data_IF_085689203484
#
_entry.id   IF_085689203484
#
_cell.length_a   1.000
_cell.length_b   1.000
_cell.length_c   1.000
_cell.angle_alpha   90.00
_cell.angle_beta   90.00
_cell.angle_gamma   90.00
#
_symmetry.space_group_name_H-M   'P 1'
#
loop_
_entity.id
_entity.type
_entity.pdbx_description
1 polymer ?
#
# COMPACT_ATOMS: atom_id res chain seq x y z
N UNK A 1 -20.65 -16.68 -15.33
CA UNK A 1 -20.02 -16.89 -14.16
C UNK A 1 -18.61 -17.49 -14.22
N UNK A 2 -17.45 -16.74 -15.24
CA UNK A 2 -16.24 -17.03 -15.45
C UNK A 2 -15.52 -16.85 -14.24
N UNK A 3 -14.70 -17.57 -13.47
CA UNK A 3 -13.08 -17.53 -12.73
C UNK A 3 -12.35 -17.16 -13.49
N UNK A 4 -11.85 -15.75 -13.44
CA UNK A 4 -10.82 -15.78 -14.43
C UNK A 4 -9.50 -16.08 -13.05
N UNK A 5 -8.90 -17.21 -13.70
CA UNK A 5 -7.99 -17.50 -12.91
C UNK A 5 -6.59 -16.77 -13.42
N UNK A 6 -5.81 -16.24 -12.02
CA UNK A 6 -5.25 -15.48 -12.08
C UNK A 6 -4.12 -16.22 -12.70
N UNK A 7 -3.23 -15.40 -13.42
CA UNK A 7 -2.25 -15.35 -14.41
C UNK A 7 -1.05 -15.68 -13.50
N UNK A 8 -0.38 -16.54 -13.65
CA UNK A 8 1.28 -17.03 -12.96
C UNK A 8 1.78 -15.36 -12.25
N UNK A 9 2.31 -14.93 -12.95
CA UNK A 9 2.68 -13.02 -12.44
C UNK A 9 1.85 -13.00 -11.56
N UNK A 10 0.51 -12.54 -11.79
CA UNK A 10 -0.54 -12.26 -10.43
C UNK A 10 -0.24 -13.06 -8.94
N UNK A 11 -0.27 -14.38 -9.28
CA UNK A 11 -0.33 -15.31 -7.79
C UNK A 11 1.09 -15.09 -7.66
N UNK A 12 2.06 -14.71 -8.39
CA UNK A 12 3.49 -14.57 -7.35
C UNK A 12 3.92 -13.38 -7.33
N UNK A 13 3.01 -12.08 -7.78
CA UNK A 13 3.28 -10.54 -7.37
C UNK A 13 2.62 -10.81 -5.75
N UNK A 14 1.52 -11.46 -5.33
CA UNK A 14 0.49 -11.62 -4.51
C UNK A 14 1.53 -12.44 -3.59
N UNK A 15 1.90 -13.65 -3.44
CA UNK A 15 3.06 -14.37 -2.77
C UNK A 15 3.70 -13.62 -2.21
N UNK A 16 4.82 -12.86 -3.03
CA UNK A 16 5.95 -11.77 -2.80
C UNK A 16 5.48 -10.83 -2.15
N UNK A 17 4.28 -9.89 -2.03
CA UNK A 17 3.72 -9.03 -1.13
C UNK A 17 3.34 -9.78 0.06
N UNK A 18 2.83 -10.48 0.40
CA UNK A 18 2.75 -11.35 1.47
C UNK A 18 3.70 -11.62 2.03
N UNK A 19 4.92 -11.64 1.51
CA UNK A 19 6.46 -12.25 2.37
C UNK A 19 7.06 -10.61 2.90
N UNK A 20 6.81 -9.77 1.76
CA UNK A 20 7.33 -8.68 2.09
C UNK A 20 6.80 -8.09 3.04
N UNK A 21 5.18 -7.92 3.64
CA UNK A 21 4.59 -7.35 4.68
C UNK A 21 5.18 -8.21 5.81
N UNK A 22 5.46 -9.58 5.76
CA UNK A 22 5.86 -10.25 7.13
C UNK A 22 6.97 -9.97 7.52
N UNK A 23 7.93 -9.20 6.53
CA UNK A 23 9.12 -8.60 6.93
C UNK A 23 9.29 -7.30 7.28
N UNK A 24 8.02 -6.32 7.10
CA UNK A 24 8.02 -4.69 7.70
C UNK A 24 7.50 -5.20 8.76
N UNK A 25 6.41 -6.10 9.04
CA UNK A 25 5.80 -6.47 10.61
C UNK A 25 7.53 -6.27 11.37
N UNK A 26 7.89 -7.48 11.22
CA UNK A 26 9.71 -7.65 11.41
C UNK A 26 10.43 -7.00 12.73
N UNK A 27 10.97 -5.81 11.56
CA UNK A 27 11.34 -4.54 11.68
C UNK A 27 10.23 -3.68 12.57
N UNK A 28 9.00 -3.34 12.73
CA UNK A 28 8.47 -2.66 13.34
C UNK A 28 8.40 -3.28 14.83
N UNK A 29 8.43 -4.46 14.92
CA UNK A 29 8.23 -5.83 16.22
C UNK A 29 9.53 -5.25 17.24
N UNK A 30 10.41 -5.08 16.72
CA UNK A 30 12.05 -4.80 17.47
C UNK A 30 11.74 -3.79 18.28
N UNK A 31 11.32 -3.84 19.60
CA UNK A 31 10.75 -2.79 20.65
C UNK A 31 12.02 -2.18 20.94
N UNK A 32 13.56 -2.53 20.86
CA UNK A 32 14.29 -2.07 21.24
C UNK A 32 14.85 -1.14 20.46
N UNK A 33 14.31 0.42 20.40
CA UNK A 33 15.34 0.94 19.63
C UNK A 33 16.71 1.30 19.99
N UNK A 34 17.11 0.80 20.87
CA UNK A 34 18.42 0.92 21.47
C UNK A 34 19.03 -0.10 20.73
N UNK A 35 18.58 -1.62 20.23
CA UNK A 35 19.52 -2.64 19.21
C UNK A 35 18.95 -1.94 17.85
N UNK A 36 18.44 -1.58 17.18
CA UNK A 36 18.49 -0.43 15.64
C UNK A 36 19.47 0.51 16.06
N UNK A 37 19.43 1.11 16.96
CA UNK A 37 20.88 1.52 16.36
C UNK A 37 22.48 1.41 17.31
N UNK A 38 22.20 0.01 17.43
CA UNK A 38 23.23 -0.29 17.92
C UNK A 38 23.75 -1.80 16.82
N UNK A 39 22.83 -1.85 15.78
CA UNK A 39 22.60 -2.52 14.65
C UNK A 39 22.37 -3.79 14.47
N UNK A 40 21.83 -5.13 15.52
CA UNK A 40 21.51 -5.92 16.08
C UNK A 40 19.67 -5.68 15.94
N UNK A 41 19.21 -6.08 14.14
CA UNK A 41 17.69 -6.14 14.04
C UNK A 41 17.64 -7.89 13.67
N UNK A 42 17.30 -8.85 14.58
CA UNK A 42 17.02 -9.89 14.60
C UNK A 42 16.07 -10.35 13.24
N UNK A 43 16.15 -10.25 12.32
CA UNK A 43 15.25 -9.84 10.99
C UNK A 43 14.98 -11.74 10.68
N UNK A 44 14.18 -12.34 11.00
CA UNK A 44 13.63 -13.71 10.26
C UNK A 44 13.85 -13.39 8.58
N UNK A 45 14.71 -13.72 7.88
CA UNK A 45 15.06 -13.59 6.37
C UNK A 45 13.89 -14.69 5.98
N UNK A 46 13.11 -14.04 5.01
CA UNK A 46 12.42 -15.02 4.56
C UNK A 46 13.26 -15.06 3.00
N UNK A 47 13.46 -15.99 2.13
CA UNK A 47 13.84 -16.09 1.18
C UNK A 47 12.90 -15.81 0.45
N UNK A 48 13.03 -14.39 -0.75
CA UNK A 48 12.50 -13.57 -1.57
C UNK A 48 13.78 -14.24 -2.55
N UNK A 49 12.77 -14.14 -3.86
CA UNK A 49 14.23 -13.47 -5.27
C UNK A 49 14.25 -12.14 -5.43
N UNK A 50 15.62 -11.57 -5.85
CA UNK A 50 15.56 -10.07 -5.78
C UNK A 50 14.94 -9.68 -6.87
N UNK A 51 14.32 -10.47 -8.14
CA UNK A 51 13.43 -10.37 -8.62
C UNK A 51 11.81 -10.13 -8.26
N UNK A 52 11.65 -10.61 -7.21
CA UNK A 52 10.26 -10.68 -6.24
C UNK A 52 10.36 -9.39 -5.36
N UNK A 53 11.39 -9.05 -5.20
CA UNK A 53 11.24 -7.86 -3.73
C UNK A 53 11.50 -6.43 -4.87
N UNK A 54 12.28 -6.50 -6.20
CA UNK A 54 12.11 -5.15 -6.73
C UNK A 54 10.83 -5.35 -7.29
N UNK A 55 10.07 -6.51 -7.92
CA UNK A 55 8.75 -6.10 -8.79
C UNK A 55 7.76 -5.41 -7.82
N UNK A 56 8.13 -6.02 -6.64
CA UNK A 56 7.04 -5.23 -5.41
C UNK A 56 7.50 -4.29 -5.15
N UNK A 57 8.88 -3.80 -4.55
CA UNK A 57 8.98 -2.12 -4.75
C UNK A 57 8.57 -1.64 -5.96
N UNK A 58 9.13 -1.98 -7.25
CA UNK A 58 8.43 -1.41 -8.34
C UNK A 58 7.19 -0.57 -8.43
N UNK A 59 6.24 -1.88 -8.44
CA UNK A 59 4.45 -1.59 -8.31
C UNK A 59 4.13 -0.97 -7.08
N UNK A 60 4.29 -1.02 -5.58
CA UNK A 60 4.11 -0.03 -4.58
C UNK A 60 5.12 0.87 -5.01
N UNK A 61 5.83 1.31 -5.62
CA UNK A 61 6.40 3.16 -6.22
C UNK A 61 5.58 3.49 -7.25
N UNK A 62 4.80 2.23 -8.05
CA UNK A 62 4.32 2.72 -9.13
C UNK A 62 2.63 3.36 -8.99
N UNK A 63 2.68 2.77 -7.95
CA UNK A 63 0.93 3.01 -7.40
C UNK A 63 0.84 4.38 -6.70
N UNK A 64 1.54 4.31 -6.26
CA UNK A 64 1.70 5.98 -5.90
C UNK A 64 1.69 7.12 -6.65
N UNK A 65 2.79 6.83 -7.59
CA UNK A 65 3.24 8.05 -8.82
C UNK A 65 2.01 8.01 -9.82
N UNK A 66 0.98 6.77 -10.00
CA UNK A 66 0.44 7.04 -10.67
C UNK A 66 -1.07 8.47 -10.32
N UNK A 67 -1.45 8.06 -8.70
CA UNK A 67 -2.61 8.81 -7.89
C UNK A 67 -1.70 10.22 -7.86
N UNK A 68 -1.02 10.55 -7.34
CA UNK A 68 0.18 11.83 -7.43
C UNK A 68 0.31 12.29 -9.04
N UNK A 69 0.32 11.82 -10.38
CA UNK A 69 0.41 12.09 -11.26
C UNK A 69 -1.15 12.93 -11.73
N UNK A 70 -2.07 12.09 -11.39
CA UNK A 70 -3.50 12.37 -11.62
C UNK A 70 -3.84 13.70 -11.26
N UNK A 71 -3.37 13.44 -9.69
CA UNK A 71 -3.74 14.76 -8.84
C UNK A 71 -2.69 15.93 -9.26
N UNK A 72 -1.90 16.12 -9.87
CA UNK A 72 -0.96 17.32 -10.10
C UNK A 72 -1.57 17.26 -11.79
N UNK A 73 -2.41 16.38 -12.56
CA UNK A 73 -2.61 17.14 -13.87
C UNK A 73 -4.38 17.54 -13.22
N UNK A 74 -5.01 17.27 -12.64
CA UNK A 74 -6.64 17.68 -11.89
C UNK A 74 -6.16 19.17 -11.08
N UNK A 75 -4.61 19.26 -10.62
CA UNK A 75 -4.57 20.66 -9.74
C UNK A 75 -4.90 21.85 -11.03
N UNK A 76 -5.57 23.04 -10.52
CA UNK A 76 -5.30 24.27 -10.97
C UNK A 76 -4.11 24.94 -10.88
N UNK A 77 -3.66 25.57 -11.73
CA UNK A 77 -2.46 26.54 -11.69
C UNK A 77 -2.48 27.46 -10.30
N UNK A 78 -1.02 27.22 -9.83
CA UNK A 78 -0.90 27.67 -8.18
C UNK A 78 -1.81 26.94 -7.34
N UNK A 79 -2.34 26.07 -7.59
CA UNK A 79 -2.87 25.33 -6.44
C UNK A 79 -2.03 24.51 -5.88
N UNK A 80 -2.53 24.14 -4.44
CA UNK A 80 -1.45 23.27 -3.84
C UNK A 80 -1.90 21.19 -3.84
N UNK A 81 -0.92 20.97 -3.64
CA UNK A 81 -1.04 19.31 -3.50
C UNK A 81 -0.72 18.98 -2.05
N UNK A 82 -1.48 18.36 -1.09
CA UNK A 82 -0.81 17.91 0.30
C UNK A 82 -0.57 16.22 0.57
N UNK A 83 0.06 15.91 0.44
CA UNK A 83 0.70 14.58 0.69
C UNK A 83 0.51 14.22 1.97
N UNK A 84 -0.66 13.20 2.98
CA UNK A 84 -0.26 13.21 4.32
C UNK A 84 -0.34 11.62 4.34
N UNK A 85 0.46 10.86 5.42
CA UNK A 85 0.46 9.54 5.91
C UNK A 85 0.55 9.53 6.82
N UNK A 86 -0.52 8.53 7.42
CA UNK A 86 -1.26 8.11 8.88
C UNK A 86 -0.54 6.63 9.18
N UNK A 87 0.41 6.27 10.56
CA UNK A 87 0.26 5.03 10.87
C UNK A 87 0.06 4.79 11.88
N UNK A 88 -1.12 4.03 12.03
CA UNK A 88 -1.70 3.69 13.71
C UNK A 88 -1.46 1.75 13.65
N UNK A 89 -1.01 1.75 15.29
CA UNK A 89 -0.58 0.21 15.23
C UNK A 89 -1.87 -0.46 16.31
N UNK A 90 -2.52 -0.87 16.04
CA UNK A 90 -3.79 -1.47 16.71
C UNK A 90 -3.01 -2.95 17.68
N UNK A 91 -3.06 -3.24 18.93
CA UNK A 91 -2.72 -4.66 19.12
C UNK A 91 -4.06 -5.32 19.21
N UNK A 92 -4.00 -6.46 18.84
CA UNK A 92 -5.01 -7.87 18.61
C UNK A 92 -4.67 -8.94 19.60
N UNK A 93 -4.46 -8.59 20.67
CA UNK A 93 -3.91 -9.68 22.00
C UNK A 93 -2.58 -9.46 22.35
N UNK A 94 -1.77 -10.60 22.29
CA UNK A 94 -0.61 -10.74 23.23
C UNK A 94 0.19 -10.89 21.51
N UNK A 95 0.27 -11.10 20.89
CA UNK A 95 0.87 -11.49 19.63
C UNK A 95 1.03 -11.51 18.32
N UNK A 96 -0.20 -10.69 17.71
CA UNK A 96 -0.28 -9.84 16.93
C UNK A 96 -0.27 -8.38 17.03
N UNK A 97 -0.07 -7.62 16.14
CA UNK A 97 0.08 -5.90 15.80
C UNK A 97 -0.16 -5.71 14.56
N UNK A 98 -1.66 -5.55 14.67
CA UNK A 98 -2.44 -4.94 13.16
C UNK A 98 -1.95 -3.08 12.85
N UNK A 99 -1.00 -2.73 11.97
CA UNK A 99 -1.08 -2.19 11.70
C UNK A 99 -1.77 -1.10 10.13
N UNK A 100 -2.18 0.10 10.72
CA UNK A 100 -3.04 0.57 9.29
C UNK A 100 -2.36 1.68 9.21
N UNK A 101 -2.08 1.75 7.46
CA UNK A 101 -1.65 2.93 7.31
C UNK A 101 -2.75 3.64 6.14
N UNK A 102 -2.79 4.68 6.10
CA UNK A 102 -3.70 5.73 5.15
C UNK A 102 -2.76 6.72 4.75
N UNK A 103 -2.92 7.15 3.64
CA UNK A 103 -1.78 8.08 2.64
C UNK A 103 -3.34 8.75 2.13
N UNK A 104 -3.01 9.47 2.17
CA UNK A 104 -3.96 10.95 1.60
C UNK A 104 -3.00 11.81 0.69
N UNK A 105 -3.23 11.55 -0.61
CA UNK A 105 -2.70 12.57 -1.93
C UNK A 105 -4.27 13.39 -1.78
N UNK A 106 -4.35 15.23 -1.38
CA UNK A 106 -5.23 16.01 -1.21
C UNK A 106 -4.88 16.97 -2.22
N UNK A 107 -5.47 17.52 -3.17
CA UNK A 107 -5.48 18.63 -4.29
C UNK A 107 -6.57 19.59 -4.28
N UNK A 108 -6.13 20.80 -4.88
CA UNK A 108 -7.14 21.81 -5.14
C UNK A 108 -7.72 21.79 -6.32
N UNK A 109 -8.91 21.98 -6.61
CA UNK A 109 -9.78 22.05 -7.35
C UNK A 109 -11.05 21.54 -7.71
N UNK A 110 -11.82 21.16 -8.68
CA UNK A 110 -12.37 20.22 -9.28
C UNK A 110 -12.94 18.83 -9.10
N UNK A 111 -11.14 18.41 -9.06
CA UNK A 111 -11.62 17.19 -8.84
C UNK A 111 -10.70 16.48 -10.36
N UNK A 112 -10.41 15.15 -9.97
CA UNK A 112 -10.66 13.74 -11.66
C UNK A 112 -12.05 13.46 -11.96
N UNK A 113 -12.33 13.93 -13.40
CA UNK A 113 -13.32 13.54 -14.09
C UNK A 113 -13.76 12.35 -13.57
N UNK A 114 -15.76 12.59 -13.44
CA UNK A 114 -16.33 11.38 -13.44
C UNK A 114 -15.88 9.94 -13.89
N UNK A 115 -15.80 10.46 -15.43
CA UNK A 115 -15.53 9.37 -16.35
C UNK A 115 -14.18 8.46 -16.03
N UNK A 116 -13.22 9.32 -15.83
CA UNK A 116 -11.74 8.82 -15.27
C UNK A 116 -11.89 7.73 -14.28
N UNK A 117 -12.52 7.85 -13.27
CA UNK A 117 -13.07 7.98 -11.46
C UNK A 117 -13.70 6.46 -12.02
N UNK A 118 -14.75 6.86 -12.95
CA UNK A 118 -15.86 5.13 -13.25
C UNK A 118 -14.71 4.03 -14.25
N UNK A 119 -13.30 4.67 -14.54
CA UNK A 119 -12.72 3.34 -15.25
C UNK A 119 -11.96 3.50 -14.48
N UNK A 120 -11.54 3.69 -13.24
CA UNK A 120 -10.67 3.01 -12.23
C UNK A 120 -11.43 2.47 -11.37
N UNK A 121 -13.09 2.53 -10.73
CA UNK A 121 -13.58 1.39 -10.33
C UNK A 121 -14.12 0.63 -11.19
N UNK A 122 -14.33 0.50 -12.42
CA UNK A 122 -14.81 -0.60 -13.52
C UNK A 122 -14.02 -1.64 -14.04
N UNK A 123 -14.11 -1.40 -15.55
CA UNK A 123 -13.62 -2.44 -16.27
C UNK A 123 -12.94 -1.92 -17.05
N UNK A 124 -11.84 -2.96 -17.96
CA UNK A 124 -10.91 -2.85 -18.82
C UNK A 124 -11.21 -2.38 -20.13
N UNK A 125 -12.71 -2.67 -20.16
CA UNK A 125 -13.16 -2.51 -21.79
C UNK A 125 -13.16 -0.84 -21.75
N UNK A 126 -13.04 -0.28 -23.06
CA UNK A 126 -12.98 0.95 -23.75
C UNK A 126 -12.04 1.97 -22.65
N UNK A 127 -11.29 1.37 -21.83
CA UNK A 127 -10.77 2.99 -20.54
C UNK A 127 -9.48 3.28 -21.37
N UNK A 128 -9.20 4.58 -21.06
CA UNK A 128 -7.94 5.09 -21.59
C UNK A 128 -6.87 5.06 -20.86
N UNK A 129 -5.51 4.96 -21.52
CA UNK A 129 -4.01 4.77 -20.61
C UNK A 129 -4.05 5.15 -19.14
N UNK A 130 -4.27 6.48 -18.66
CA UNK A 130 -4.88 6.87 -17.43
C UNK A 130 -5.64 6.03 -16.95
N UNK A 131 -6.90 5.57 -17.39
CA UNK A 131 -8.36 4.53 -16.91
C UNK A 131 -7.33 3.13 -16.35
N UNK A 132 -6.44 3.04 -17.43
CA UNK A 132 -6.13 1.10 -17.30
C UNK A 132 -5.26 1.39 -16.06
N UNK A 133 -3.92 2.58 -15.98
CA UNK A 133 -2.98 2.77 -15.12
C UNK A 133 -4.07 2.79 -13.63
N UNK A 134 -5.12 3.71 -13.38
CA UNK A 134 -5.48 3.40 -12.33
C UNK A 134 -6.28 2.69 -12.03
N UNK A 135 -6.96 1.86 -12.59
CA UNK A 135 -7.38 0.12 -12.30
C UNK A 135 -6.31 -0.15 -12.25
N UNK A 136 -5.28 -0.39 -13.09
CA UNK A 136 -4.30 -1.62 -12.42
C UNK A 136 -3.54 -1.13 -10.61
N UNK A 137 -3.60 0.16 -10.72
CA UNK A 137 -2.67 0.72 -9.43
C UNK A 137 -4.39 0.10 -8.55
N UNK A 138 -5.62 0.51 -8.50
CA UNK A 138 -6.37 0.41 -7.42
C UNK A 138 -6.23 -1.54 -7.61
N UNK A 139 -6.19 -2.26 -8.20
CA UNK A 139 -6.19 -3.46 -8.39
C UNK A 139 -4.78 -3.68 -7.39
N UNK A 140 -3.87 -3.82 -7.95
CA UNK A 140 -2.45 -3.65 -6.45
C UNK A 140 -2.53 -3.89 -5.71
N UNK A 141 -3.56 -1.91 -5.00
CA UNK A 141 -3.48 -1.94 -3.65
C UNK A 141 -4.51 -2.92 -3.06
N UNK A 142 -5.69 -3.82 -3.95
CA UNK A 142 -6.54 -4.76 -3.53
C UNK A 142 -5.86 -6.24 -3.28
N UNK A 143 -4.78 -6.14 -4.08
CA UNK A 143 -3.75 -7.33 -3.83
C UNK A 143 -3.10 -7.11 -2.36
N UNK A 144 -2.54 -5.66 -1.97
CA UNK A 144 -1.97 -5.69 -0.43
C UNK A 144 -3.14 -5.54 0.76
N UNK A 145 -3.97 -5.92 0.66
CA UNK A 145 -4.97 -6.18 1.47
C UNK A 145 -5.20 -4.32 1.93
N UNK A 146 -5.34 -3.91 1.05
CA UNK A 146 -6.24 -2.25 1.13
C UNK A 146 -7.39 -1.95 0.07
N UNK A 147 -7.51 -0.79 0.25
CA UNK A 147 -8.59 -0.03 -0.69
C UNK A 147 -8.26 1.34 -0.74
N UNK A 148 -8.73 1.55 -2.16
CA UNK A 148 -8.56 3.02 -2.66
C UNK A 148 -9.75 3.61 -2.67
N UNK A 149 -10.11 5.22 -2.20
CA UNK A 149 -11.24 6.05 -1.83
C UNK A 149 -10.69 7.11 -2.91
N UNK A 150 -11.68 7.90 -3.27
CA UNK A 150 -11.33 8.92 -4.41
C UNK A 150 -13.02 10.44 -3.06
N UNK A 151 -12.36 11.03 -2.77
CA UNK A 151 -13.54 11.71 -1.77
C UNK A 151 -13.21 13.05 -2.66
N UNK A 152 -14.35 13.86 -2.85
CA UNK A 152 -14.48 15.20 -3.76
C UNK A 152 -14.90 16.07 -2.39
N UNK A 153 -14.79 17.53 -1.90
CA UNK A 153 -15.19 18.64 -1.25
C UNK A 153 -15.28 19.92 -2.27
N UNK A 154 -15.89 20.45 -1.30
CA UNK A 154 -15.78 22.12 -1.94
C UNK A 154 -14.18 22.81 -1.95
N UNK A 155 -13.81 22.63 -3.14
CA UNK A 155 -12.47 23.10 -3.51
C UNK A 155 -11.24 22.20 -3.21
N UNK A 156 -11.48 21.02 -2.86
CA UNK A 156 -10.35 20.52 -2.84
C UNK A 156 -11.19 18.99 -3.00
N UNK A 157 -9.79 18.15 -3.43
CA UNK A 157 -10.43 16.48 -3.54
C UNK A 157 -9.07 15.76 -3.33
N UNK A 158 -9.36 14.52 -2.46
CA UNK A 158 -8.87 13.25 -2.33
C UNK A 158 -8.65 11.94 -2.45
N UNK A 159 -7.27 11.41 -3.22
CA UNK A 159 -7.21 9.87 -3.04
C UNK A 159 -7.05 9.50 -1.52
N UNK A 160 -7.33 8.48 -1.26
CA UNK A 160 -7.27 8.03 0.17
C UNK A 160 -6.80 6.50 0.25
N UNK A 161 -5.94 6.17 0.20
CA UNK A 161 -5.18 4.69 0.33
C UNK A 161 -4.93 4.05 1.50
N UNK A 162 -5.85 3.02 1.56
CA UNK A 162 -5.24 2.25 2.72
C UNK A 162 -4.75 1.03 2.99
N UNK A 163 -4.18 0.49 3.60
CA UNK A 163 -3.61 -0.40 3.60
C UNK A 163 -3.70 -1.13 4.97
N UNK A 164 -3.86 -2.34 5.43
CA UNK A 164 -3.96 -3.49 6.75
C UNK A 164 -2.78 -4.29 6.60
N UNK A 165 -1.32 -3.73 7.86
CA UNK A 165 -0.74 -4.72 7.52
C UNK A 165 -0.49 -5.55 8.79
N UNK A 166 -0.80 -7.00 9.31
CA UNK A 166 -0.52 -7.69 10.07
C UNK A 166 0.77 -7.87 10.62
N UNK A 167 0.89 -7.12 11.76
CA UNK A 167 2.41 -7.58 12.60
C UNK A 167 2.79 -8.85 13.53
N UNK A 168 3.21 -9.58 13.95
CA UNK A 168 3.51 -10.62 14.38
C UNK A 168 4.54 -11.14 14.97
N UNK A 169 4.23 -10.61 16.70
CA UNK A 169 5.12 -10.96 17.56
C UNK A 169 6.50 -12.61 17.54
N UNK A 170 7.71 -12.31 17.10
CA UNK A 170 8.52 -13.04 17.31
C UNK A 170 8.66 -13.17 18.96
N UNK A 171 8.91 -15.03 18.79
CA UNK A 171 8.83 -15.69 20.65
C UNK A 171 9.73 -14.90 21.34
N UNK A 172 9.15 -14.51 22.64
CA UNK A 172 9.77 -13.85 23.64
C UNK A 172 10.99 -14.84 24.08
N UNK A 173 12.57 -13.98 23.53
CA UNK A 173 13.80 -14.56 24.26
C UNK A 173 13.70 -14.73 25.46
N UNK A 174 13.01 -14.17 26.70
CA UNK A 174 13.22 -14.00 27.63
C UNK A 174 12.62 -15.43 28.71
N UNK A 175 12.10 -16.46 28.18
CA UNK A 175 11.75 -17.21 28.82
C UNK A 175 12.79 -18.40 29.40
N UNK A 176 13.81 -18.62 28.86
CA UNK A 176 15.10 -19.24 28.84
C UNK A 176 15.76 -19.27 30.06
N UNK A 177 15.78 -18.22 30.63
CA UNK A 177 16.52 -18.09 31.72
C UNK A 177 15.86 -18.20 33.11
N UNK A 178 15.69 -19.10 33.85
CA UNK A 178 15.51 -19.76 34.92
C UNK A 178 15.28 -21.77 35.54
#
# INVERSE_FOLDING_TARGET
>A
MEAMELGPEQKRLLQTSSLCQNQLRKILDDSDLHTIIDGYVDLEMMEFTLHEALISSISQVMVLADFLLISVNFTPQGGQLLVVANLTKDQLGQSVHLAHLELRITHAGGGVPEALLNQMFGSEEDASDEGISLLISRKLVKLVNGDIQYLREAGRSSFIVTVELAAAKGPDSRAQLN
#
